data_IF_414678399610
#
_entry.id   IF_414678399610
#
_cell.length_a   1.000
_cell.length_b   1.000
_cell.length_c   1.000
_cell.angle_alpha   90.00
_cell.angle_beta   90.00
_cell.angle_gamma   90.00
#
_symmetry.space_group_name_H-M   'P 1'
#
loop_
_entity.id
_entity.type
_entity.pdbx_description
1 polymer ?
#
# COMPACT_ATOMS: atom_id res chain seq x y z
N UNK A 1 -47.07 -62.86 -47.73
CA UNK A 1 -45.62 -62.30 -48.05
C UNK A 1 -45.24 -61.08 -47.83
N UNK A 2 -45.09 -60.47 -47.00
CA UNK A 2 -44.61 -58.63 -46.72
C UNK A 2 -43.83 -58.55 -45.43
N UNK A 3 -42.32 -58.53 -45.78
CA UNK A 3 -41.12 -58.24 -44.80
C UNK A 3 -41.64 -57.29 -44.70
N UNK A 4 -41.86 -56.45 -43.31
CA UNK A 4 -41.05 -54.72 -43.00
C UNK A 4 -40.15 -54.97 -42.18
N UNK A 5 -38.88 -54.09 -42.75
CA UNK A 5 -37.51 -53.94 -42.13
C UNK A 5 -37.86 -52.44 -40.89
N UNK A 6 -37.42 -52.99 -40.33
CA UNK A 6 -37.35 -51.55 -39.13
C UNK A 6 -36.23 -51.08 -39.05
N UNK A 7 -36.08 -49.72 -38.70
CA UNK A 7 -35.31 -48.81 -39.41
C UNK A 7 -34.87 -48.86 -37.65
N UNK A 8 -33.75 -48.68 -37.16
CA UNK A 8 -33.28 -48.59 -35.61
C UNK A 8 -32.64 -47.51 -35.90
N UNK A 9 -33.13 -46.05 -35.65
CA UNK A 9 -32.20 -45.27 -35.38
C UNK A 9 -31.23 -45.08 -33.75
N UNK A 10 -29.86 -44.87 -34.33
CA UNK A 10 -29.16 -44.52 -33.19
C UNK A 10 -28.88 -43.64 -32.66
N UNK A 11 -29.69 -42.66 -32.12
CA UNK A 11 -29.30 -41.48 -31.35
C UNK A 11 -27.76 -41.87 -30.33
N UNK A 12 -26.66 -40.79 -31.07
CA UNK A 12 -25.50 -40.31 -30.77
C UNK A 12 -25.45 -39.61 -29.79
N UNK A 13 -25.64 -39.36 -28.46
CA UNK A 13 -24.86 -38.50 -27.34
C UNK A 13 -23.55 -38.42 -27.92
N UNK A 14 -23.35 -37.20 -28.42
CA UNK A 14 -21.92 -36.34 -28.13
C UNK A 14 -22.15 -35.33 -26.81
N UNK A 15 -21.18 -36.29 -25.98
CA UNK A 15 -21.08 -35.47 -24.43
C UNK A 15 -19.86 -34.56 -25.20
N UNK A 16 -20.04 -33.45 -25.21
CA UNK A 16 -19.22 -32.17 -24.94
C UNK A 16 -18.53 -32.30 -23.69
N UNK A 17 -17.43 -32.65 -23.54
CA UNK A 17 -17.00 -32.64 -22.24
C UNK A 17 -15.64 -31.21 -22.07
N UNK A 18 -16.94 -29.86 -21.89
CA UNK A 18 -16.22 -28.96 -21.81
C UNK A 18 -14.94 -29.15 -20.30
N UNK A 19 -13.82 -29.31 -21.06
CA UNK A 19 -12.33 -28.93 -20.36
C UNK A 19 -12.23 -27.83 -19.96
N UNK A 20 -12.60 -27.26 -18.22
CA UNK A 20 -12.21 -26.28 -17.95
C UNK A 20 -10.72 -26.69 -17.49
N UNK A 21 -10.72 -25.98 -18.22
CA UNK A 21 -8.28 -25.67 -18.12
C UNK A 21 -8.48 -24.49 -16.85
N UNK A 22 -8.49 -24.94 -15.76
CA UNK A 22 -7.77 -23.90 -14.55
C UNK A 22 -6.58 -23.94 -15.25
N UNK A 23 -6.47 -22.63 -15.72
CA UNK A 23 -4.96 -21.83 -16.75
C UNK A 23 -4.37 -21.42 -14.75
N UNK A 24 -3.62 -22.71 -14.44
CA UNK A 24 -2.72 -22.58 -13.40
C UNK A 24 -1.72 -21.51 -13.88
N UNK A 25 -1.33 -20.32 -13.50
CA UNK A 25 -0.22 -19.70 -13.45
C UNK A 25 0.76 -20.53 -13.48
N UNK A 26 1.71 -20.99 -14.10
CA UNK A 26 3.02 -21.77 -13.87
C UNK A 26 3.78 -20.43 -13.91
N UNK A 27 3.47 -20.06 -12.34
CA UNK A 27 4.98 -18.67 -12.60
C UNK A 27 6.33 -19.50 -12.82
N UNK A 28 6.82 -19.08 -13.45
CA UNK A 28 8.51 -19.39 -13.50
C UNK A 28 8.95 -19.67 -11.87
N UNK A 29 9.35 -20.24 -11.28
CA UNK A 29 10.17 -20.67 -10.45
C UNK A 29 11.04 -19.62 -9.49
N UNK A 30 11.58 -19.31 -10.74
CA UNK A 30 12.52 -17.98 -10.70
C UNK A 30 12.26 -16.24 -10.63
N UNK A 31 10.54 -16.52 -11.08
CA UNK A 31 10.17 -15.32 -10.48
C UNK A 31 9.68 -15.04 -9.62
N UNK A 32 9.68 -13.53 -9.19
CA UNK A 32 9.18 -12.94 -8.10
C UNK A 32 8.48 -11.54 -8.68
N UNK A 33 6.53 -11.67 -8.65
CA UNK A 33 5.85 -10.69 -8.86
C UNK A 33 5.66 -9.76 -7.51
N UNK A 34 6.19 -8.34 -7.78
CA UNK A 34 6.06 -7.13 -6.52
C UNK A 34 4.51 -6.68 -6.75
N UNK A 35 3.69 -6.66 -6.28
CA UNK A 35 2.61 -5.70 -5.98
C UNK A 35 3.01 -4.58 -5.66
N UNK A 36 2.63 -3.36 -6.09
CA UNK A 36 2.68 -1.75 -5.53
C UNK A 36 1.84 -1.20 -5.85
N UNK A 37 1.55 0.07 -4.62
CA UNK A 37 0.82 1.06 -5.39
C UNK A 37 1.29 1.90 -6.15
N UNK A 38 0.75 3.05 -6.70
CA UNK A 38 1.57 4.53 -7.36
C UNK A 38 2.58 5.03 -6.65
N UNK A 39 3.66 5.39 -7.08
CA UNK A 39 4.56 6.35 -6.42
C UNK A 39 5.78 5.45 -6.04
N UNK A 40 6.33 6.15 -5.22
CA UNK A 40 8.10 5.42 -5.08
C UNK A 40 8.53 3.90 -4.87
N UNK A 41 7.38 3.28 -4.64
CA UNK A 41 7.89 1.56 -3.71
C UNK A 41 8.12 0.92 -5.05
N UNK A 42 7.73 0.89 -6.74
CA UNK A 42 8.03 0.66 -7.61
C UNK A 42 8.82 0.80 -8.03
N UNK A 43 9.74 1.56 -8.11
CA UNK A 43 10.83 2.22 -8.27
C UNK A 43 11.77 1.83 -7.10
N UNK A 44 11.89 1.62 -6.03
CA UNK A 44 12.48 1.24 -4.75
C UNK A 44 12.38 -0.50 -4.94
N UNK A 45 11.64 -1.28 -5.77
CA UNK A 45 11.79 -2.23 -6.17
C UNK A 45 12.85 -2.96 -7.19
N UNK A 46 12.53 -2.11 -8.29
CA UNK A 46 13.70 -2.17 -9.85
C UNK A 46 15.19 -1.60 -9.33
N UNK A 47 14.69 -0.55 -8.64
CA UNK A 47 16.29 0.12 -8.02
C UNK A 47 17.17 -0.32 -6.99
N UNK A 48 16.49 -0.71 -6.04
CA UNK A 48 16.96 -0.97 -4.77
C UNK A 48 17.05 -2.54 -4.80
N UNK A 49 15.89 -2.91 -5.01
CA UNK A 49 16.06 -4.92 -4.66
C UNK A 49 16.28 -5.46 -5.97
N UNK A 50 15.68 -5.31 -7.12
CA UNK A 50 15.69 -6.32 -8.29
C UNK A 50 17.14 -6.28 -8.49
N UNK A 51 18.23 -5.38 -8.59
CA UNK A 51 19.61 -5.84 -9.19
C UNK A 51 20.35 -6.96 -8.52
N UNK A 52 19.95 -7.09 -7.09
CA UNK A 52 20.74 -8.42 -6.18
C UNK A 52 19.62 -9.20 -6.10
N UNK A 53 18.64 -9.56 -6.54
CA UNK A 53 17.74 -10.53 -6.50
C UNK A 53 17.94 -11.28 -7.57
N UNK A 54 18.41 -10.37 -8.97
CA UNK A 54 19.17 -10.72 -10.07
C UNK A 54 20.01 -11.48 -9.95
N UNK A 55 21.34 -10.98 -9.20
CA UNK A 55 22.60 -11.47 -8.85
C UNK A 55 22.24 -13.12 -8.68
N UNK A 56 21.33 -13.30 -7.47
CA UNK A 56 20.75 -14.68 -6.90
C UNK A 56 19.54 -15.77 -7.96
N UNK A 57 19.49 -14.76 -9.46
CA UNK A 57 18.89 -15.52 -10.38
C UNK A 57 17.62 -15.71 -10.52
N UNK A 58 17.04 -14.86 -9.81
CA UNK A 58 15.69 -14.62 -9.81
C UNK A 58 15.35 -13.53 -10.66
N UNK A 59 14.39 -13.38 -11.45
CA UNK A 59 13.64 -12.74 -12.39
C UNK A 59 12.42 -11.95 -11.78
N UNK A 60 12.63 -10.22 -11.30
CA UNK A 60 11.81 -9.99 -10.95
C UNK A 60 10.95 -8.80 -11.80
N UNK A 61 9.09 -8.50 -11.61
CA UNK A 61 8.26 -8.03 -12.15
C UNK A 61 7.06 -7.28 -11.31
N UNK A 62 7.20 -5.81 -11.47
CA UNK A 62 6.59 -4.95 -10.74
C UNK A 62 5.40 -4.67 -11.72
N UNK A 63 4.08 -5.10 -10.92
CA UNK A 63 2.80 -4.79 -11.48
C UNK A 63 2.12 -4.01 -9.74
N UNK A 64 1.65 -2.89 -11.03
CA UNK A 64 1.34 -1.54 -9.73
C UNK A 64 -0.34 -1.89 -10.43
N UNK A 65 -0.85 -1.60 -8.75
CA UNK A 65 -2.45 -1.12 -8.54
C UNK A 65 -2.84 -0.01 -8.10
N UNK A 66 -4.27 0.41 -8.49
CA UNK A 66 -4.33 1.82 -8.50
C UNK A 66 -5.23 2.04 -7.47
N UNK A 67 -5.66 0.91 -6.24
CA UNK A 67 -5.68 1.65 -5.16
C UNK A 67 -4.81 0.46 -3.83
N UNK A 68 -5.39 0.66 -2.45
CA UNK A 68 -4.53 -0.30 -1.55
C UNK A 68 -5.73 -1.46 -1.10
N UNK A 69 -6.42 -1.81 -2.00
CA UNK A 69 -7.22 -3.17 -1.34
C UNK A 69 -6.60 -4.54 -2.54
N UNK A 70 -6.54 -3.96 -3.90
CA UNK A 70 -6.18 -4.98 -4.67
C UNK A 70 -5.23 -5.50 -4.20
N UNK A 71 -3.45 -4.71 -4.46
CA UNK A 71 -2.54 -5.88 -3.78
C UNK A 71 -2.27 -7.10 -2.98
N UNK A 72 -3.32 -6.52 -1.88
CA UNK A 72 -3.09 -7.31 -1.06
C UNK A 72 -4.10 -9.09 -1.05
N UNK A 73 -4.97 -8.18 -2.28
CA UNK A 73 -6.09 -9.67 -2.58
C UNK A 73 -5.43 -9.96 -3.65
N UNK A 74 -4.59 -9.64 -4.41
CA UNK A 74 -3.85 -10.34 -5.36
C UNK A 74 -2.60 -11.38 -4.65
N UNK A 75 -1.81 -10.94 -3.31
CA UNK A 75 -1.04 -11.58 -3.12
C UNK A 75 -1.80 -12.80 -2.27
N UNK A 76 -3.06 -12.55 -1.74
CA UNK A 76 -3.49 -13.51 -0.90
C UNK A 76 -4.11 -15.06 -2.21
N UNK A 77 -4.22 -14.40 -3.56
CA UNK A 77 -4.63 -15.33 -4.05
C UNK A 77 -3.85 -15.84 -5.37
N UNK A 78 -2.32 -15.49 -4.65
CA UNK A 78 -1.38 -15.90 -5.80
C UNK A 78 -0.92 -15.26 -6.59
N UNK A 79 -1.47 -14.20 -7.43
CA UNK A 79 -1.47 -13.39 -8.68
C UNK A 79 -0.20 -12.71 -8.67
N UNK A 80 0.26 -12.07 -7.18
CA UNK A 80 1.81 -11.86 -6.91
C UNK A 80 2.53 -12.49 -5.77
N UNK A 81 3.57 -12.36 -5.66
CA UNK A 81 4.30 -13.38 -4.70
C UNK A 81 5.08 -12.36 -3.59
N UNK A 82 5.06 -11.12 -3.34
CA UNK A 82 5.14 -10.13 -2.61
C UNK A 82 4.20 -8.73 -2.70
N UNK A 83 4.13 -7.70 -1.94
CA UNK A 83 3.93 -7.08 -1.93
C UNK A 83 4.56 -5.44 -1.22
N UNK A 84 4.77 -4.56 -1.53
CA UNK A 84 5.29 -3.48 -0.90
C UNK A 84 4.68 -1.75 -0.99
N UNK A 85 3.46 -1.23 -0.56
CA UNK A 85 2.31 -0.49 -0.57
C UNK A 85 1.94 0.35 0.72
N UNK A 86 1.99 -0.49 1.83
CA UNK A 86 1.37 -0.33 2.87
C UNK A 86 2.10 0.05 4.34
N UNK A 87 1.57 0.14 5.44
CA UNK A 87 2.15 0.35 6.46
C UNK A 87 1.77 -1.18 6.99
N UNK A 88 2.83 -1.48 8.02
CA UNK A 88 2.34 -2.50 9.25
C UNK A 88 0.55 -2.57 9.88
N UNK A 89 0.34 -1.44 10.58
CA UNK A 89 -1.11 -1.09 10.89
C UNK A 89 -2.00 -1.72 9.92
N UNK A 90 -2.27 -0.59 8.42
CA UNK A 90 -2.76 -1.37 7.86
C UNK A 90 -2.95 -2.70 7.82
N UNK A 91 -2.07 -3.17 7.03
CA UNK A 91 -1.93 -4.62 6.66
C UNK A 91 -2.06 -5.42 8.20
N UNK A 92 -2.22 -5.37 9.22
CA UNK A 92 -2.59 -6.11 10.50
C UNK A 92 -4.17 -5.80 10.04
N UNK A 93 -4.73 -4.50 10.22
CA UNK A 93 -6.17 -4.11 10.40
C UNK A 93 -6.66 -5.09 8.86
N UNK A 94 -6.02 -4.75 7.56
CA UNK A 94 -6.86 -5.29 6.86
C UNK A 94 -6.87 -7.08 6.59
N UNK A 95 -5.54 -7.51 7.01
CA UNK A 95 -5.67 -9.17 6.82
C UNK A 95 -6.18 -9.47 7.77
N UNK A 96 -6.72 -9.27 9.28
CA UNK A 96 -7.88 -9.49 10.25
C UNK A 96 -9.05 -9.26 9.80
N UNK A 97 -9.80 -8.30 9.25
CA UNK A 97 -10.83 -8.32 8.67
C UNK A 97 -11.17 -8.87 7.20
N UNK A 98 -10.03 -9.14 6.75
CA UNK A 98 -10.75 -9.92 5.73
C UNK A 98 -9.96 -11.39 5.71
N UNK A 99 -9.46 -12.10 6.91
CA UNK A 99 -9.15 -13.40 7.36
C UNK A 99 -8.43 -14.25 5.99
N UNK A 100 -7.22 -12.74 5.72
CA UNK A 100 -6.32 -13.31 4.71
C UNK A 100 -5.42 -13.89 5.46
N UNK A 101 -4.06 -14.75 5.03
CA UNK A 101 -3.46 -15.57 5.25
C UNK A 101 -1.96 -15.19 4.90
N UNK A 102 -1.35 -14.13 5.18
CA UNK A 102 -0.41 -13.01 5.03
C UNK A 102 0.15 -12.80 5.81
N UNK A 103 2.03 -12.72 5.41
CA UNK A 103 3.05 -12.32 6.82
C UNK A 103 3.86 -11.22 6.22
N UNK A 104 4.28 -9.96 7.85
CA UNK A 104 5.01 -9.16 6.95
C UNK A 104 6.62 -9.79 7.03
N UNK A 105 7.71 -9.43 5.92
CA UNK A 105 8.88 -9.78 6.24
C UNK A 105 9.49 -8.86 6.84
N UNK A 106 9.46 -7.37 6.41
CA UNK A 106 10.24 -6.52 6.84
C UNK A 106 9.90 -5.11 6.45
N UNK A 107 10.24 -4.26 7.26
CA UNK A 107 9.94 -2.69 7.31
C UNK A 107 10.71 -2.04 6.26
N UNK A 108 10.43 -1.15 5.64
CA UNK A 108 11.70 -0.53 5.07
C UNK A 108 11.15 1.21 4.90
N UNK A 109 12.11 2.44 4.32
CA UNK A 109 12.02 3.59 4.37
C UNK A 109 10.79 3.85 3.99
N UNK A 110 9.88 5.19 4.69
CA UNK A 110 8.71 5.32 4.32
C UNK A 110 8.73 6.89 4.05
N UNK A 111 7.74 6.97 3.03
CA UNK A 111 7.19 8.31 3.04
C UNK A 111 6.07 8.99 3.61
N UNK A 112 5.72 9.84 4.93
CA UNK A 112 4.68 10.25 5.85
C UNK A 112 4.05 10.33 4.88
N UNK A 113 2.39 10.60 5.27
CA UNK A 113 1.74 11.52 5.37
C UNK A 113 2.18 12.87 5.52
N UNK A 114 1.32 13.92 4.65
CA UNK A 114 1.63 15.28 4.39
C UNK A 114 0.42 15.99 4.37
N UNK A 115 0.18 17.40 5.23
CA UNK A 115 -0.84 18.22 5.41
C UNK A 115 -0.61 19.23 3.79
N UNK A 116 -1.02 18.92 3.08
CA UNK A 116 -0.68 20.03 1.47
C UNK A 116 -2.11 21.05 2.00
N UNK A 117 -1.38 21.95 0.80
CA UNK A 117 -2.23 23.36 0.49
C UNK A 117 -1.62 23.79 -0.48
N UNK A 118 -2.62 24.62 -1.67
CA UNK A 118 -2.05 25.44 -2.54
C UNK A 118 -2.60 26.79 -1.96
N UNK A 119 -3.40 26.97 -1.03
CA UNK A 119 -4.01 28.49 -0.86
C UNK A 119 -3.60 28.93 0.51
N UNK A 120 -3.25 28.13 1.48
CA UNK A 120 -2.62 28.45 2.93
C UNK A 120 -1.22 28.69 2.85
N UNK A 121 -0.46 28.78 3.82
CA UNK A 121 1.32 28.60 3.60
C UNK A 121 1.30 27.99 5.11
N UNK A 122 0.38 28.01 6.86
CA UNK A 122 0.79 27.99 7.71
C UNK A 122 -0.79 27.14 8.01
N UNK A 123 -0.62 26.88 8.94
CA UNK A 123 -2.10 26.21 10.45
C UNK A 123 -2.62 27.41 10.41
N UNK A 124 -2.35 28.16 10.69
CA UNK A 124 -2.84 29.59 11.44
C UNK A 124 -3.62 30.58 10.59
N UNK A 125 -3.44 29.81 9.75
CA UNK A 125 -4.04 30.49 8.08
C UNK A 125 -5.71 30.07 7.97
N UNK A 126 -5.83 29.01 8.88
CA UNK A 126 -7.00 27.95 8.68
C UNK A 126 -8.18 28.75 9.36
N UNK A 127 -9.70 28.94 9.05
CA UNK A 127 -10.53 29.24 9.27
C UNK A 127 -11.78 28.56 9.21
N UNK A 128 -12.77 29.21 9.86
CA UNK A 128 -14.12 28.31 10.05
C UNK A 128 -14.37 27.68 8.55
N UNK A 129 -14.85 26.75 8.36
CA UNK A 129 -15.07 26.49 7.07
C UNK A 129 -14.26 25.86 6.46
N UNK A 130 -13.60 26.14 6.28
CA UNK A 130 -12.06 25.31 5.22
C UNK A 130 -12.37 23.79 5.08
N UNK A 131 -12.16 23.20 4.02
CA UNK A 131 -12.89 22.15 3.41
C UNK A 131 -10.75 21.41 3.66
N UNK A 132 -10.76 20.04 4.47
CA UNK A 132 -9.88 19.51 4.55
C UNK A 132 -10.43 18.34 4.09
N UNK A 133 -9.58 17.82 2.88
CA UNK A 133 -9.97 16.33 2.51
C UNK A 133 -9.08 15.21 3.15
N UNK A 134 -9.54 14.34 3.42
CA UNK A 134 -8.17 12.80 3.66
C UNK A 134 -9.28 11.68 3.15
N UNK A 135 -8.28 10.40 3.61
CA UNK A 135 -8.55 8.79 2.80
C UNK A 135 -9.55 8.35 3.50
N UNK A 136 -10.37 7.84 2.80
CA UNK A 136 -12.07 7.33 2.99
C UNK A 136 -11.61 6.08 3.05
N UNK A 137 -10.73 5.10 3.75
CA UNK A 137 -10.71 4.02 3.78
C UNK A 137 -10.71 4.31 5.45
N UNK A 138 -11.12 2.91 6.34
CA UNK A 138 -10.88 2.98 7.57
C UNK A 138 -9.65 3.48 8.23
N UNK A 139 -9.00 2.87 7.76
CA UNK A 139 -7.59 2.33 8.46
C UNK A 139 -6.58 4.04 7.98
N UNK A 140 -6.74 4.77 7.02
CA UNK A 140 -6.05 5.62 6.74
C UNK A 140 -7.22 7.14 7.60
N UNK A 141 -8.23 6.70 6.88
CA UNK A 141 -9.31 7.94 7.95
C UNK A 141 -9.12 8.00 9.24
N UNK A 142 -9.07 6.83 10.41
CA UNK A 142 -8.63 7.17 11.78
C UNK A 142 -7.32 7.29 11.84
N UNK A 143 -6.31 6.79 10.84
CA UNK A 143 -4.67 7.87 10.19
C UNK A 143 -4.70 9.44 10.42
N UNK A 144 -5.13 9.59 9.39
CA UNK A 144 -5.26 11.25 8.96
C UNK A 144 -6.58 12.13 9.92
N UNK A 145 -6.98 11.25 10.94
CA UNK A 145 -7.52 12.23 12.60
C UNK A 145 -6.67 12.11 13.19
N UNK A 146 -5.94 11.06 13.97
CA UNK A 146 -4.94 11.13 14.76
C UNK A 146 -4.21 12.21 13.93
N UNK A 147 -3.04 12.04 12.74
CA UNK A 147 -2.39 13.48 12.40
C UNK A 147 -2.59 14.88 12.49
N UNK A 148 -4.42 14.70 12.23
CA UNK A 148 -4.88 16.37 12.73
C UNK A 148 -4.68 16.50 14.30
N UNK A 149 -5.11 15.63 15.34
CA UNK A 149 -4.73 15.58 16.51
C UNK A 149 -3.74 16.03 16.97
N UNK A 150 -2.92 15.07 16.13
CA UNK A 150 -1.41 15.48 16.92
C UNK A 150 -0.71 17.14 16.10
N UNK A 151 -1.24 17.86 15.68
CA UNK A 151 -1.43 19.03 15.20
C UNK A 151 -1.88 19.93 15.77
N UNK A 152 -2.87 19.78 16.74
CA UNK A 152 -3.97 20.24 18.03
C UNK A 152 -4.75 20.93 16.78
N UNK A 153 -5.08 20.29 15.38
CA UNK A 153 -6.23 20.46 15.12
C UNK A 153 -7.72 20.24 15.57
N UNK A 154 -7.83 19.07 15.89
CA UNK A 154 -9.11 18.67 16.97
C UNK A 154 -8.45 17.89 17.60
N UNK A 155 -9.43 17.59 18.98
CA UNK A 155 -9.54 16.58 19.67
C UNK A 155 -10.19 15.43 19.65
N UNK A 156 -9.76 13.85 19.87
CA UNK A 156 -10.98 12.50 19.08
C UNK A 156 -11.24 12.32 20.91
N UNK A 157 -12.73 11.38 20.75
CA UNK A 157 -13.27 11.09 22.32
C UNK A 157 -12.19 10.12 22.53
N UNK A 158 -12.31 10.09 23.85
CA UNK A 158 -11.32 9.09 24.73
C UNK A 158 -11.72 7.59 24.24
N UNK A 159 -11.08 6.84 24.21
CA UNK A 159 -11.57 5.01 24.24
C UNK A 159 -11.74 4.92 22.74
N UNK A 160 -11.56 5.38 21.80
CA UNK A 160 -11.71 4.68 20.97
C UNK A 160 -10.40 4.27 19.88
N UNK A 161 -10.50 3.21 19.58
CA UNK A 161 -9.55 2.35 18.78
C UNK A 161 -8.74 3.01 17.76
N UNK A 162 -7.44 3.35 17.89
CA UNK A 162 -6.96 3.91 17.22
C UNK A 162 -7.32 3.71 15.43
N UNK A 163 -7.21 2.45 15.19
CA UNK A 163 -7.58 2.03 14.08
C UNK A 163 -9.05 2.33 13.62
N UNK A 164 -9.70 2.99 14.26
CA UNK A 164 -11.53 2.72 13.72
C UNK A 164 -12.19 4.29 13.32
N UNK A 165 -11.38 5.10 14.45
CA UNK A 165 -11.81 6.82 14.25
C UNK A 165 -12.17 7.25 13.19
N UNK A 166 -13.38 7.71 13.32
CA UNK A 166 -14.33 8.17 12.40
C UNK A 166 -14.57 10.06 12.22
N UNK A 167 -14.69 10.67 11.37
CA UNK A 167 -15.50 12.10 11.85
C UNK A 167 -16.52 12.26 12.97
N UNK A 168 -17.07 11.29 13.43
CA UNK A 168 -18.23 10.85 14.71
C UNK A 168 -17.61 10.57 15.97
N UNK A 169 -16.26 10.58 15.94
CA UNK A 169 -15.29 10.62 16.84
C UNK A 169 -14.67 11.76 17.29
N UNK A 170 -14.32 12.79 16.41
CA UNK A 170 -14.21 14.04 16.79
C UNK A 170 -15.16 14.83 17.97
N UNK A 171 -14.10 14.66 18.62
CA UNK A 171 -14.73 15.58 20.24
C UNK A 171 -14.88 16.97 20.35
N UNK A 172 -13.55 17.44 19.62
CA UNK A 172 -13.68 19.23 19.80
C UNK A 172 -12.86 19.44 17.77
N UNK A 173 -13.63 20.72 17.44
CA UNK A 173 -12.79 20.95 15.85
C UNK A 173 -12.76 22.57 16.36
N UNK A 174 -11.94 22.91 17.35
CA UNK A 174 -11.86 24.51 17.06
C UNK A 174 -12.08 25.79 16.13
N UNK A 175 -11.25 25.27 15.41
CA UNK A 175 -11.34 25.86 13.86
C UNK A 175 -12.44 25.80 12.87
N UNK A 176 -13.25 24.81 13.88
CA UNK A 176 -14.91 24.52 12.28
C UNK A 176 -14.40 24.12 11.48
N UNK A 177 -13.08 22.93 10.90
CA UNK A 177 -13.14 22.57 9.38
C UNK A 177 -13.83 21.70 9.17
N UNK A 178 -13.71 21.65 7.65
CA UNK A 178 -15.29 20.49 7.03
C UNK A 178 -14.13 19.62 6.39
N UNK A 179 -14.45 18.51 7.12
CA UNK A 179 -13.91 16.97 6.75
C UNK A 179 -14.47 16.91 5.49
N UNK A 180 -14.12 16.46 4.36
CA UNK A 180 -14.29 15.46 3.33
C UNK A 180 -13.82 14.10 2.93
N UNK A 181 -13.85 13.24 3.61
CA UNK A 181 -13.36 11.59 2.97
C UNK A 181 -13.25 10.89 1.65
N UNK A 182 -12.63 10.90 1.05
CA UNK A 182 -12.41 10.37 -0.55
C UNK A 182 -11.54 9.53 -0.84
N UNK A 183 -11.27 8.69 -1.97
CA UNK A 183 -10.34 7.82 -2.16
C UNK A 183 -8.88 8.22 -2.11
N UNK A 184 -8.38 7.75 -1.63
CA UNK A 184 -6.56 8.36 -1.28
C UNK A 184 -6.16 8.61 -2.69
N UNK A 185 -6.39 7.77 -3.65
CA UNK A 185 -5.35 8.72 -5.02
C UNK A 185 -5.89 9.78 -5.33
N UNK A 186 -6.79 10.27 -5.29
CA UNK A 186 -7.93 11.59 -5.49
C UNK A 186 -7.12 13.01 -4.36
N UNK A 187 -6.97 12.26 -3.22
CA UNK A 187 -6.36 13.60 -2.39
C UNK A 187 -6.08 14.72 -3.18
N UNK A 188 -4.49 14.29 -4.00
CA UNK A 188 -3.83 15.34 -4.40
C UNK A 188 -4.66 16.35 -5.55
N UNK A 189 -5.11 16.17 -6.20
CA UNK A 189 -6.57 16.18 -6.70
C UNK A 189 -7.10 17.60 -6.54
N UNK A 190 -7.68 17.30 -5.15
CA UNK A 190 -8.48 18.03 -4.48
C UNK A 190 -7.89 19.95 -3.82
N UNK A 191 -6.73 19.70 -3.88
CA UNK A 191 -5.81 20.62 -3.53
C UNK A 191 -5.78 22.03 -4.36
N UNK A 192 -6.78 22.17 -5.81
CA UNK A 192 -7.42 23.20 -6.29
C UNK A 192 -8.73 23.45 -5.49
N UNK A 193 -9.39 22.27 -5.30
CA UNK A 193 -10.94 23.15 -4.93
C UNK A 193 -11.16 23.11 -3.40
N UNK A 194 -10.45 22.28 -2.74
CA UNK A 194 -9.84 22.20 -1.41
C UNK A 194 -9.00 23.01 -0.83
N UNK A 195 -9.57 23.62 0.62
CA UNK A 195 -8.37 24.59 1.64
C UNK A 195 -6.78 23.56 1.66
N UNK A 196 -7.10 22.55 2.03
CA UNK A 196 -6.08 21.27 2.32
C UNK A 196 -6.31 20.29 2.28
N UNK A 197 -5.11 19.14 2.07
CA UNK A 197 -5.92 17.79 1.76
C UNK A 197 -4.32 17.03 2.51
N UNK A 198 -4.51 16.13 3.20
CA UNK A 198 -4.50 15.01 3.93
C UNK A 198 -3.88 13.51 2.89
N UNK A 199 -2.63 13.82 2.44
CA UNK A 199 -2.22 13.28 1.48
C UNK A 199 -1.03 11.88 1.66
N UNK A 200 -1.48 11.33 1.58
CA UNK A 200 -0.25 9.80 1.86
C UNK A 200 0.91 9.49 0.70
N UNK A 201 2.30 9.81 1.45
CA UNK A 201 3.28 10.15 0.91
C UNK A 201 3.51 9.46 -0.37
N UNK A 202 3.19 8.15 -0.72
CA UNK A 202 3.42 7.63 -2.12
C UNK A 202 2.41 8.28 -3.47
N UNK A 203 1.11 8.53 -2.94
CA UNK A 203 0.24 9.16 -3.71
C UNK A 203 1.07 11.09 -3.90
N UNK A 204 1.24 11.42 -2.94
CA UNK A 204 2.06 12.66 -3.33
C UNK A 204 3.59 12.72 -3.93
N UNK A 205 3.99 11.72 -3.91
CA UNK A 205 4.98 11.69 -4.94
C UNK A 205 4.30 11.01 -6.18
N UNK A 206 3.53 10.46 -6.50
CA UNK A 206 3.04 10.31 -7.70
C UNK A 206 2.40 10.87 -8.61
N UNK A 207 1.90 11.95 -7.69
CA UNK A 207 1.21 13.52 -8.56
C UNK A 207 2.10 14.68 -8.53
N UNK A 208 3.73 14.00 -7.91
CA UNK A 208 4.74 15.27 -8.60
C UNK A 208 4.92 16.35 -7.84
N UNK A 209 4.25 15.83 -6.33
CA UNK A 209 4.43 17.05 -4.88
C UNK A 209 5.76 16.59 -4.50
N UNK A 210 6.61 17.70 -4.23
CA UNK A 210 7.50 17.72 -3.32
C UNK A 210 7.36 17.40 -1.64
N UNK A 211 7.44 16.50 -1.03
CA UNK A 211 7.47 15.95 0.22
C UNK A 211 7.82 16.96 1.28
N UNK A 212 9.05 17.94 0.41
CA UNK A 212 9.17 19.10 1.47
C UNK A 212 7.76 20.65 1.60
N UNK A 213 6.91 20.58 0.47
CA UNK A 213 5.76 21.61 0.39
C UNK A 213 4.83 21.25 1.02
N UNK A 214 5.04 19.99 2.00
CA UNK A 214 3.79 19.86 3.00
C UNK A 214 3.92 20.99 4.59
N UNK A 215 2.87 21.63 4.74
CA UNK A 215 2.97 22.57 5.60
C UNK A 215 3.19 21.56 7.02
N UNK A 216 3.21 20.60 7.10
CA UNK A 216 3.30 19.83 7.81
C UNK A 216 3.65 18.30 7.61
N UNK A 217 4.37 17.35 8.10
CA UNK A 217 4.82 16.13 7.87
C UNK A 217 4.03 15.45 8.72
N UNK A 218 4.02 14.41 8.98
CA UNK A 218 3.49 13.18 9.83
C UNK A 218 4.66 11.89 10.34
N UNK A 219 4.92 12.39 11.52
CA UNK A 219 6.07 11.49 11.92
C UNK A 219 5.87 10.33 12.28
N UNK A 220 6.55 9.28 11.92
CA UNK A 220 6.15 7.64 11.84
C UNK A 220 6.91 6.75 12.54
N UNK A 221 5.75 6.28 13.45
CA UNK A 221 6.24 5.54 14.75
C UNK A 221 6.29 3.67 13.80
N UNK A 222 7.40 2.84 14.08
CA UNK A 222 7.25 1.79 13.46
C UNK A 222 6.30 0.81 12.56
N UNK A 223 5.22 1.15 13.58
CA UNK A 223 3.88 0.68 12.75
C UNK A 223 3.44 1.39 11.80
N UNK A 224 3.68 2.21 11.11
CA UNK A 224 3.70 3.39 10.50
C UNK A 224 4.38 3.38 8.86
N UNK A 225 5.21 2.44 9.05
CA UNK A 225 6.70 2.28 8.03
C UNK A 225 5.80 1.45 7.40
N UNK A 226 6.11 1.37 6.00
CA UNK A 226 6.00 0.27 5.10
C UNK A 226 6.31 -1.01 5.11
N UNK A 227 5.63 -1.95 4.77
CA UNK A 227 6.50 -3.72 5.19
C UNK A 227 6.36 -4.27 3.51
N UNK A 228 7.25 -5.35 3.48
CA UNK A 228 7.33 -6.02 2.10
C UNK A 228 6.64 -7.15 3.05
N UNK A 229 5.17 -7.90 2.15
CA UNK A 229 4.42 -8.85 2.72
C UNK A 229 4.63 -9.75 1.31
N UNK A 230 4.25 -11.60 2.37
CA UNK A 230 4.00 -12.51 0.97
C UNK A 230 2.88 -13.26 1.98
N UNK A 231 2.44 -14.21 1.18
CA UNK A 231 1.88 -15.19 1.43
C UNK A 231 2.26 -16.16 2.64
N UNK A 232 1.52 -16.36 3.95
CA UNK A 232 2.28 -16.91 5.10
C UNK A 232 3.28 -17.95 4.52
N UNK A 233 2.55 -18.94 4.11
CA UNK A 233 2.76 -20.14 3.57
C UNK A 233 4.40 -20.05 2.60
N UNK A 234 4.56 -18.82 2.48
CA UNK A 234 5.73 -18.64 1.79
C UNK A 234 6.62 -17.93 2.43
N UNK A 235 6.03 -17.87 3.62
CA UNK A 235 7.42 -16.56 4.51
C UNK A 235 8.90 -17.31 4.87
N UNK A 236 9.07 -18.74 4.61
CA UNK A 236 10.09 -19.39 4.86
C UNK A 236 10.73 -20.12 3.50
N UNK A 237 10.11 -19.82 2.38
CA UNK A 237 10.46 -19.94 1.00
C UNK A 237 12.15 -19.63 0.99
N UNK A 238 12.55 -19.65 -0.14
CA UNK A 238 14.12 -19.14 -0.30
C UNK A 238 13.72 -17.40 -0.67
N UNK A 239 12.90 -17.50 -1.75
CA UNK A 239 12.64 -15.67 -1.99
C UNK A 239 12.40 -14.93 -1.12
N UNK A 240 11.88 -15.64 -0.06
CA UNK A 240 11.20 -14.30 0.72
C UNK A 240 12.63 -14.48 1.84
N UNK A 241 13.46 -15.46 1.91
CA UNK A 241 14.61 -14.85 2.76
C UNK A 241 15.36 -13.72 1.84
N UNK A 242 15.56 -14.38 0.60
CA UNK A 242 16.52 -13.66 0.31
C UNK A 242 16.13 -12.16 -0.14
N UNK A 243 14.79 -11.88 -0.55
CA UNK A 243 14.34 -10.42 -0.25
C UNK A 243 14.11 -9.75 1.07
N UNK A 244 14.27 -10.29 2.32
CA UNK A 244 14.94 -9.72 3.50
C UNK A 244 16.54 -9.88 3.17
N UNK A 245 17.36 -10.55 3.08
CA UNK A 245 18.47 -10.29 3.04
C UNK A 245 19.11 -9.35 2.27
N UNK A 246 18.90 -9.13 0.97
CA UNK A 246 18.82 -8.09 -0.31
C UNK A 246 18.32 -6.73 0.60
N UNK A 247 17.24 -6.74 1.31
CA UNK A 247 16.67 -5.37 1.79
C UNK A 247 17.84 -5.12 3.12
N UNK A 248 17.99 -5.80 3.62
CA UNK A 248 19.20 -5.39 4.67
C UNK A 248 20.79 -5.28 4.26
N UNK A 249 20.83 -5.20 3.35
CA UNK A 249 21.91 -4.88 2.39
C UNK A 249 22.90 -3.90 2.30
N UNK A 250 23.80 -3.37 2.36
CA UNK A 250 24.59 -2.35 2.08
C UNK A 250 24.59 -2.31 0.46
N UNK A 251 23.90 -2.81 -0.31
CA UNK A 251 23.63 -2.72 -2.03
C UNK A 251 22.45 -1.54 -1.64
N UNK A 252 21.12 -2.17 -1.38
CA UNK A 252 19.96 -1.48 -0.74
C UNK A 252 20.38 -0.13 -0.16
N UNK A 253 21.03 -0.28 1.05
CA UNK A 253 21.40 0.91 1.56
C UNK A 253 21.87 2.00 0.66
N UNK A 254 22.93 1.73 0.01
CA UNK A 254 23.57 2.88 -1.06
C UNK A 254 22.73 3.62 -1.37
N UNK A 255 21.59 2.97 -1.99
CA UNK A 255 20.30 3.30 -3.22
C UNK A 255 19.63 3.88 -2.11
N UNK A 256 19.12 3.62 -0.72
CA UNK A 256 18.44 4.36 0.01
C UNK A 256 18.89 5.96 0.60
N UNK A 257 19.95 5.75 0.43
CA UNK A 257 20.92 6.76 0.89
C UNK A 257 21.54 7.58 0.36
N UNK A 258 21.61 7.56 -1.08
CA UNK A 258 21.64 8.44 -2.46
C UNK A 258 20.88 9.38 -2.46
N UNK A 259 21.63 10.93 -2.21
CA UNK A 259 20.74 12.23 -2.43
C UNK A 259 20.14 12.41 -3.71
N UNK A 260 20.65 11.51 -4.50
CA UNK A 260 19.63 11.74 -5.86
C UNK A 260 17.94 11.22 -5.84
N UNK A 261 18.00 10.59 -5.28
CA UNK A 261 16.56 9.51 -4.98
C UNK A 261 15.99 10.09 -3.93
N UNK A 262 14.62 9.76 -4.18
CA UNK A 262 13.66 10.14 -3.55
C UNK A 262 13.23 10.18 -2.01
N UNK A 263 14.41 8.64 -1.62
CA UNK A 263 14.10 8.25 0.02
C UNK A 263 14.53 8.74 0.89
N UNK A 264 16.00 9.99 0.43
CA UNK A 264 16.38 10.88 1.16
C UNK A 264 15.71 11.53 2.67
N UNK A 265 14.20 11.87 1.77
CA UNK A 265 13.20 12.31 2.27
C UNK A 265 12.18 11.40 3.11
N UNK A 266 12.72 9.68 3.30
CA UNK A 266 11.84 9.32 4.28
C UNK A 266 12.51 9.06 5.52
N UNK A 267 11.36 8.31 6.32
CA UNK A 267 11.19 8.29 7.60
C UNK A 267 12.04 6.69 7.59
N UNK A 268 13.29 6.41 7.92
CA UNK A 268 14.02 4.92 7.93
C UNK A 268 13.24 4.36 9.06
N UNK A 269 13.61 2.85 9.46
CA UNK A 269 13.04 1.98 10.04
C UNK A 269 13.96 1.27 10.88
N UNK A 270 13.65 1.13 12.16
CA UNK A 270 14.34 1.07 14.03
C UNK A 270 15.51 0.10 12.96
N UNK A 271 15.44 -1.02 12.74
CA UNK A 271 16.85 -1.96 12.25
C UNK A 271 17.65 -1.14 11.55
N UNK A 272 17.41 0.12 10.27
CA UNK A 272 18.43 0.84 9.65
C UNK A 272 19.05 1.95 10.91
N UNK A 273 17.84 2.73 11.58
CA UNK A 273 18.77 3.50 12.25
C UNK A 273 20.02 2.65 13.62
N UNK A 274 19.06 1.89 13.93
CA UNK A 274 20.26 0.93 14.97
C UNK A 274 21.18 0.59 14.12
N UNK A 275 21.78 0.28 12.97
CA UNK A 275 23.03 0.18 12.59
C UNK A 275 23.79 1.21 12.26
N UNK A 276 23.53 2.67 12.43
CA UNK A 276 23.82 3.73 12.43
C UNK A 276 24.77 3.96 13.72
N UNK A 277 23.91 3.18 14.82
CA UNK A 277 24.77 3.68 16.38
C UNK A 277 25.81 2.89 16.40
N UNK A 278 26.24 1.88 15.71
CA UNK A 278 27.39 0.56 15.81
C UNK A 278 28.45 1.33 15.20
#
# INVERSE_FOLDING_TARGET
MGRRLGLRATVGALLLACGLSSAQANSDPHTIVFGVAPGPYGDMVKQAIEPSLKEKGYKVVVREFSDYVQPNMALSNGSIDANLFQPSLYFDKFTADKGLKLTKLITVPTAGMGFYSHKIKSLDELKKGDIVTLSNDPTNLARGLRFLKSLDLITIKDNIDPTKASERDIASNPKGLVFKPLEAAQLPRTLDSATAALVNGNFAIAAGLDLSTAIKQEHLDENLKNIIAVRSEDADKPFAKDIVEVVKSPAYRAVIDDPKNVYGAFQKPEWMTAADKK
#
